data_IF_222426931295
#
_entry.id   IF_222426931295
#
_cell.length_a   1.000
_cell.length_b   1.000
_cell.length_c   1.000
_cell.angle_alpha   90.00
_cell.angle_beta   90.00
_cell.angle_gamma   90.00
#
_symmetry.space_group_name_H-M   'P 1'
#
loop_
_entity.id
_entity.type
_entity.pdbx_description
1 polymer ?
#
# COMPACT_ATOMS: atom_id res chain seq x y z
N UNK A 1 18.07 -0.04 -16.75
CA UNK A 1 17.41 0.85 -15.95
C UNK A 1 16.71 0.39 -14.83
N UNK A 2 16.68 0.23 -13.82
CA UNK A 2 16.65 -0.13 -12.56
C UNK A 2 14.68 0.42 -12.50
N UNK A 3 14.14 -0.60 -12.67
CA UNK A 3 12.21 0.08 -12.73
C UNK A 3 11.85 0.58 -11.04
N UNK A 4 12.73 0.04 -10.21
CA UNK A 4 12.76 0.30 -8.69
C UNK A 4 13.15 1.61 -8.15
N UNK A 5 14.19 2.23 -9.18
CA UNK A 5 14.57 3.50 -8.86
C UNK A 5 14.33 4.43 -8.89
N UNK A 6 14.25 5.07 -7.56
CA UNK A 6 13.61 6.33 -8.04
C UNK A 6 14.90 7.58 -7.81
N UNK A 7 14.43 8.63 -8.39
CA UNK A 7 15.31 9.85 -8.65
C UNK A 7 14.91 10.22 -7.53
N UNK A 8 15.82 10.72 -6.32
CA UNK A 8 15.37 11.42 -5.07
C UNK A 8 14.76 12.64 -4.78
N UNK A 9 15.09 13.06 -6.24
CA UNK A 9 14.20 14.52 -6.29
C UNK A 9 12.69 14.46 -6.91
N UNK A 10 12.53 13.17 -7.31
CA UNK A 10 11.12 13.33 -7.18
C UNK A 10 10.27 13.38 -6.57
N UNK A 11 8.98 14.29 -6.69
CA UNK A 11 8.43 14.76 -6.05
C UNK A 11 6.86 14.20 -5.73
N UNK A 12 6.23 13.72 -4.37
CA UNK A 12 5.38 13.31 -4.33
C UNK A 12 3.92 14.54 -5.51
N UNK A 13 3.02 13.66 -5.85
CA UNK A 13 2.13 14.33 -6.63
C UNK A 13 1.28 15.13 -5.76
N UNK A 14 0.83 16.09 -5.37
CA UNK A 14 -0.01 16.38 -4.60
C UNK A 14 -1.45 16.60 -5.21
N UNK A 15 -2.73 15.63 -5.37
CA UNK A 15 -3.93 15.91 -5.65
C UNK A 15 -4.82 17.01 -5.28
N UNK A 16 -4.64 17.53 -4.38
CA UNK A 16 -5.49 18.70 -3.84
C UNK A 16 -5.70 19.53 -4.82
N UNK A 17 -4.98 20.10 -5.94
CA UNK A 17 -5.82 20.49 -7.70
C UNK A 17 -7.10 20.20 -7.50
N UNK A 18 -7.65 18.32 -7.66
CA UNK A 18 -8.90 18.20 -7.91
C UNK A 18 -9.91 18.05 -6.71
N UNK A 19 -9.79 18.79 -5.80
CA UNK A 19 -10.48 19.13 -4.62
C UNK A 19 -11.89 19.85 -5.24
N UNK A 20 -13.27 19.09 -5.20
CA UNK A 20 -14.24 20.02 -5.79
C UNK A 20 -14.64 18.68 -7.03
N UNK A 21 -13.49 17.80 -7.44
CA UNK A 21 -13.98 17.68 -9.16
C UNK A 21 -14.90 16.63 -8.88
N UNK A 22 -15.53 16.21 -8.17
CA UNK A 22 -17.49 15.81 -7.96
C UNK A 22 -18.25 16.36 -6.75
N UNK A 23 -18.90 17.16 -7.29
CA UNK A 23 -19.65 17.73 -7.27
C UNK A 23 -20.59 17.41 -5.75
N UNK A 24 -20.15 18.20 -4.64
CA UNK A 24 -21.37 17.75 -3.61
C UNK A 24 -20.30 16.79 -2.60
N UNK A 25 -19.18 16.39 -3.08
CA UNK A 25 -18.65 15.59 -2.64
C UNK A 25 -16.81 15.46 -1.73
N UNK A 26 -16.32 15.72 -0.98
CA UNK A 26 -15.57 15.86 -0.42
C UNK A 26 -14.55 14.70 -0.71
N UNK A 27 -14.25 14.32 -1.81
CA UNK A 27 -13.33 12.77 -2.76
C UNK A 27 -11.76 13.87 -3.36
N UNK A 28 -10.72 13.27 -2.79
CA UNK A 28 -9.66 13.17 -3.18
C UNK A 28 -9.38 11.82 -4.03
N UNK A 29 -8.13 11.80 -5.03
CA UNK A 29 -7.93 10.39 -5.29
C UNK A 29 -6.69 9.81 -4.14
N UNK A 30 -6.41 8.41 -4.11
CA UNK A 30 -5.85 7.78 -2.85
C UNK A 30 -4.20 7.14 -3.70
N UNK A 31 -3.04 7.40 -3.15
CA UNK A 31 -2.37 6.73 -4.48
C UNK A 31 -2.18 4.98 -3.31
N UNK A 32 -1.23 4.55 -3.85
CA UNK A 32 -0.87 3.13 -3.62
C UNK A 32 0.60 3.70 -3.71
N UNK A 33 1.08 2.69 -2.66
CA UNK A 33 3.02 2.76 -2.46
C UNK A 33 3.29 1.72 -3.15
N UNK A 34 2.87 0.36 -3.21
CA UNK A 34 3.41 -0.63 -3.82
C UNK A 34 2.10 -1.43 -4.53
N UNK A 35 2.42 -1.89 -5.71
CA UNK A 35 1.69 -3.11 -6.37
C UNK A 35 2.43 -4.29 -7.04
N UNK A 36 2.51 -5.01 -6.41
CA UNK A 36 2.35 -6.46 -7.45
C UNK A 36 1.40 -7.16 -8.25
N UNK A 37 1.86 -7.40 -8.99
CA UNK A 37 0.86 -8.03 -9.96
C UNK A 37 1.09 -9.13 -10.98
N UNK A 38 0.45 -10.51 -11.24
CA UNK A 38 0.52 -11.62 -11.09
C UNK A 38 0.21 -12.05 -12.55
N UNK A 39 0.31 -12.08 -13.51
CA UNK A 39 -0.04 -12.21 -15.06
C UNK A 39 -1.69 -10.96 -15.40
N UNK A 40 -1.77 -9.97 -15.02
CA UNK A 40 -2.55 -8.92 -14.86
C UNK A 40 -4.03 -9.56 -14.21
N UNK A 41 -3.50 -10.17 -12.96
CA UNK A 41 -4.89 -10.87 -12.71
C UNK A 41 -4.85 -11.22 -11.38
N UNK A 42 -3.84 -11.11 -10.46
CA UNK A 42 -4.35 -11.20 -9.34
C UNK A 42 -3.31 -10.08 -8.89
N UNK A 43 -3.51 -8.93 -8.08
CA UNK A 43 -2.71 -7.63 -7.21
C UNK A 43 -2.53 -8.13 -5.58
N UNK A 44 -1.70 -7.82 -5.30
CA UNK A 44 -1.09 -7.50 -3.93
C UNK A 44 -0.86 -5.99 -3.33
N UNK A 45 -1.20 -5.33 -3.04
CA UNK A 45 -1.49 -3.61 -2.92
C UNK A 45 -1.15 -3.15 -1.50
N UNK A 46 0.03 -2.22 -1.32
CA UNK A 46 0.30 -2.12 -0.19
C UNK A 46 0.56 -0.40 0.10
N UNK A 47 -0.26 0.06 1.14
CA UNK A 47 -0.14 1.15 1.88
C UNK A 47 1.14 1.14 2.22
N UNK A 48 2.29 2.23 2.66
CA UNK A 48 3.04 2.55 3.54
C UNK A 48 2.66 3.71 4.57
N UNK A 49 3.27 2.96 5.83
CA UNK A 49 3.23 4.25 7.04
C UNK A 49 3.94 4.44 7.76
N UNK A 50 4.51 5.43 8.30
CA UNK A 50 5.73 5.47 9.37
C UNK A 50 5.03 5.25 10.56
N UNK A 51 5.55 4.67 11.50
CA UNK A 51 5.24 4.39 13.14
C UNK A 51 4.40 5.35 13.72
N UNK A 52 3.30 4.89 13.64
CA UNK A 52 2.57 5.77 14.65
C UNK A 52 1.33 6.82 13.65
N UNK A 53 2.42 6.61 12.14
CA UNK A 53 1.07 7.50 11.58
C UNK A 53 -0.65 6.97 11.54
N UNK A 54 -1.12 7.75 11.84
CA UNK A 54 -2.42 7.27 11.44
C UNK A 54 -2.90 6.79 9.90
N UNK A 55 -4.03 6.07 9.95
CA UNK A 55 -4.25 6.13 8.57
C UNK A 55 -5.82 6.76 8.40
N UNK A 56 -5.76 7.84 7.35
CA UNK A 56 -7.38 8.74 7.36
C UNK A 56 -8.03 7.52 7.18
N UNK A 57 -9.38 8.18 7.26
CA UNK A 57 -10.65 6.99 6.70
C UNK A 57 -10.99 6.95 5.38
N UNK A 58 -10.64 8.04 4.70
CA UNK A 58 -10.80 7.87 3.14
C UNK A 58 -9.43 6.57 3.10
N UNK A 59 -8.18 6.39 3.27
CA UNK A 59 -7.54 5.75 2.67
C UNK A 59 -8.02 4.05 3.35
N UNK A 60 -8.68 3.98 4.74
CA UNK A 60 -8.99 2.85 5.39
C UNK A 60 -10.54 2.47 4.13
N UNK A 61 -11.34 3.11 3.64
CA UNK A 61 -12.17 3.37 3.22
C UNK A 61 -11.67 2.40 1.55
N UNK A 62 -11.11 2.80 0.63
CA UNK A 62 -9.96 2.44 0.15
C UNK A 62 -9.65 0.86 0.18
N UNK A 63 -8.67 1.16 1.07
CA UNK A 63 -8.66 -0.28 1.40
C UNK A 63 -8.74 -1.25 1.83
N UNK A 64 -10.15 -1.44 2.64
CA UNK A 64 -11.23 -2.22 2.56
C UNK A 64 -11.70 -2.70 1.28
N UNK A 65 -11.80 -1.37 0.63
CA UNK A 65 -13.19 -2.10 -0.89
C UNK A 65 -12.15 -2.64 -1.37
N UNK A 66 -10.58 -2.11 -1.36
CA UNK A 66 -10.24 -3.17 -2.22
C UNK A 66 -9.83 -4.72 -1.96
N UNK A 67 -9.43 -5.08 -0.25
CA UNK A 67 -9.31 -5.96 0.04
C UNK A 67 -11.02 -6.79 0.11
N UNK A 68 -11.72 -6.26 -0.61
CA UNK A 68 -13.51 -6.82 -0.44
C UNK A 68 -13.22 -7.80 -1.86
N UNK A 69 -12.13 -7.33 -2.92
CA UNK A 69 -12.49 -7.65 -4.34
C UNK A 69 -11.82 -9.10 -4.03
N UNK A 70 -11.78 -9.94 -5.49
CA UNK A 70 -11.48 -11.32 -5.21
C UNK A 70 -10.04 -11.45 -5.19
N UNK A 71 -9.22 -10.56 -6.67
CA UNK A 71 -8.12 -10.75 -6.84
C UNK A 71 -7.25 -9.90 -6.52
N UNK A 72 -7.65 -9.09 -4.86
CA UNK A 72 -6.68 -8.27 -4.71
C UNK A 72 -6.61 -8.74 -3.21
N UNK A 73 -4.77 -8.44 -2.95
CA UNK A 73 -4.36 -9.20 -1.65
C UNK A 73 -4.11 -7.65 -1.36
N UNK A 74 -4.90 -7.29 0.26
CA UNK A 74 -4.02 -5.56 0.17
C UNK A 74 -3.61 -5.44 1.74
N UNK A 75 -1.93 -4.67 2.12
CA UNK A 75 -1.19 -4.55 3.17
C UNK A 75 -1.37 -3.64 3.68
N UNK A 76 -0.48 -2.95 4.77
CA UNK A 76 -0.52 -2.35 5.57
C UNK A 76 0.90 -2.31 6.44
N UNK A 77 2.00 -1.78 5.32
CA UNK A 77 3.47 -2.16 6.19
C UNK A 77 3.95 -0.59 6.99
N UNK A 78 4.11 -1.01 8.18
CA UNK A 78 4.88 0.24 8.72
C UNK A 78 6.04 0.11 8.85
N UNK A 79 6.83 1.24 8.87
CA UNK A 79 8.34 0.90 8.27
C UNK A 79 8.89 2.78 8.58
N UNK A 80 10.04 2.95 8.09
CA UNK A 80 10.60 3.97 7.16
C UNK A 80 11.47 3.88 6.39
N UNK A 81 11.60 4.61 5.54
CA UNK A 81 11.59 5.12 4.57
C UNK A 81 12.29 6.49 4.22
N UNK A 82 13.79 6.73 3.78
CA UNK A 82 14.32 7.73 3.51
C UNK A 82 15.55 7.53 2.18
N UNK A 83 16.19 8.49 1.72
CA UNK A 83 17.38 8.62 1.03
C UNK A 83 18.35 7.13 1.35
N UNK A 84 18.60 6.81 2.82
CA UNK A 84 19.73 6.41 2.44
C UNK A 84 19.19 4.88 2.83
N UNK A 85 17.94 4.49 3.26
CA UNK A 85 17.70 2.82 3.53
C UNK A 85 15.98 3.15 3.85
N UNK A 86 15.65 2.06 3.79
CA UNK A 86 13.93 1.10 3.84
C UNK A 86 13.88 0.61 4.78
N UNK A 87 13.24 0.73 5.74
CA UNK A 87 12.88 -0.33 7.18
C UNK A 87 11.58 -0.76 7.23
N UNK A 88 11.53 -2.24 7.29
CA UNK A 88 10.22 -2.60 7.32
C UNK A 88 10.09 -2.98 9.06
N UNK A 89 8.95 -2.65 9.73
CA UNK A 89 8.60 -3.09 10.99
C UNK A 89 7.56 -3.96 10.96
N UNK A 90 6.75 -3.80 11.30
CA UNK A 90 5.18 -5.07 11.39
C UNK A 90 4.51 -4.52 9.96
N UNK A 91 4.07 -5.67 9.81
CA UNK A 91 2.77 -5.38 8.68
C UNK A 91 1.63 -6.71 8.60
N UNK A 92 0.34 -6.16 8.09
CA UNK A 92 -0.53 -6.28 8.51
C UNK A 92 -1.14 -6.52 7.12
N UNK A 93 -2.59 -7.66 7.25
CA UNK A 93 -3.05 -7.88 5.98
C UNK A 93 -4.69 -6.90 6.50
N UNK A 94 -5.30 -6.52 5.03
CA UNK A 94 -6.70 -5.58 5.43
C UNK A 94 -7.30 -6.91 5.18
N UNK A 95 -8.32 -6.91 5.94
CA UNK A 95 -9.93 -7.15 5.36
C UNK A 95 -10.87 -6.31 5.09
N UNK A 96 -11.95 -6.50 4.87
CA UNK A 96 -13.50 -6.20 5.36
C UNK A 96 -13.36 -5.37 6.36
N UNK A 97 -13.33 -6.64 7.05
CA UNK A 97 -13.27 -6.18 8.83
C UNK A 97 -12.45 -5.90 9.75
N UNK A 98 -11.11 -5.78 9.58
CA UNK A 98 -10.04 -6.10 10.13
C UNK A 98 -8.95 -5.88 9.80
N UNK A 99 -7.71 -5.56 10.73
CA UNK A 99 -6.27 -5.92 10.14
C UNK A 99 -5.89 -6.91 10.88
N UNK A 100 -4.60 -7.81 10.31
CA UNK A 100 -4.79 -9.01 10.30
C UNK A 100 -2.68 -8.78 10.25
N UNK A 101 -2.55 -9.24 11.58
CA UNK A 101 -0.65 -8.64 11.64
C UNK A 101 -0.62 -10.04 11.00
N UNK A 102 0.57 -9.98 10.25
CA UNK A 102 1.45 -10.81 9.44
C UNK A 102 2.35 -11.22 10.23
N UNK A 103 3.60 -10.25 10.35
CA UNK A 103 4.91 -10.57 10.57
C UNK A 103 5.64 -8.88 10.77
N UNK A 104 7.03 -9.51 11.01
CA UNK A 104 7.46 -8.11 10.49
C UNK A 104 9.27 -8.89 10.01
N UNK A 105 9.53 -7.36 9.72
CA UNK A 105 10.79 -7.15 9.19
C UNK A 105 10.88 -7.62 7.47
N UNK A 106 12.22 -7.22 7.02
CA UNK A 106 11.94 -7.22 5.29
C UNK A 106 12.18 -8.39 4.78
N UNK A 107 12.79 -9.43 5.43
CA UNK A 107 13.30 -11.09 5.34
C UNK A 107 11.87 -11.55 5.08
N UNK A 108 10.59 -11.31 6.19
CA UNK A 108 9.14 -11.76 6.45
C UNK A 108 8.55 -11.34 5.29
N UNK A 109 8.74 -10.24 5.21
CA UNK A 109 7.70 -9.16 3.96
C UNK A 109 8.14 -10.20 2.51
N UNK A 110 9.35 -10.46 2.05
CA UNK A 110 9.84 -11.01 0.95
C UNK A 110 9.45 -12.44 0.83
N UNK A 111 9.39 -12.90 1.83
CA UNK A 111 8.90 -14.29 1.88
C UNK A 111 7.20 -14.51 1.69
N UNK A 112 6.34 -13.51 2.72
CA UNK A 112 5.17 -13.41 2.22
C UNK A 112 5.09 -12.99 1.06
N UNK A 113 5.61 -12.20 0.42
CA UNK A 113 5.08 -11.87 -1.13
C UNK A 113 5.47 -13.27 -2.15
N UNK A 114 7.13 -13.45 -1.69
CA UNK A 114 6.93 -14.90 -2.90
C UNK A 114 6.19 -15.99 -2.58
N UNK A 115 4.90 -16.40 -1.36
CA UNK A 115 4.17 -17.34 -0.83
C UNK A 115 2.81 -16.84 -1.35
N UNK A 116 2.69 -15.78 -1.77
CA UNK A 116 1.90 -14.82 -2.12
C UNK A 116 1.92 -15.23 -3.80
N UNK A 117 2.74 -15.30 -4.10
CA UNK A 117 3.03 -15.26 -5.91
C UNK A 117 2.76 -16.88 -6.01
N UNK A 118 3.68 -17.53 -5.03
CA UNK A 118 3.52 -19.50 -5.47
C UNK A 118 1.84 -19.55 -5.51
N UNK A 119 1.31 -19.53 -4.48
CA UNK A 119 -0.33 -19.18 -4.28
C UNK A 119 -1.42 -18.42 -4.97
N UNK A 120 -1.00 -17.72 -5.98
CA UNK A 120 -1.72 -17.20 -7.00
C UNK A 120 -1.20 -17.59 -8.29
#
# INVERSE_FOLDING_TARGET
MTLGMRNSNAKFIDFGFLSGMIPGKNILPTNLDMVVCKDGRKFLVAEWKHENEPMSLGQKIVLKGLAAQENFTVLVIYGHSDDTRTEVNNFYQVTQNKLIYIDRGPEALKSYINTWWKLN
#
